data_IF_397619984781
#
_entry.id   IF_397619984781
#
_cell.length_a   1.000
_cell.length_b   1.000
_cell.length_c   1.000
_cell.angle_alpha   90.00
_cell.angle_beta   90.00
_cell.angle_gamma   90.00
#
_symmetry.space_group_name_H-M   'P 1'
#
loop_
_entity.id
_entity.type
_entity.pdbx_description
1 polymer ?
#
# COMPACT_ATOMS: atom_id res chain seq x y z
N UNK A 1 -23.54 -3.72 -6.78
CA UNK A 1 -22.13 -3.17 -7.72
C UNK A 1 -21.44 -2.09 -6.37
N UNK A 2 -20.21 -2.74 -6.90
CA UNK A 2 -18.80 -1.47 -6.42
C UNK A 2 -18.75 -0.59 -7.48
N UNK A 3 -18.42 0.45 -7.04
CA UNK A 3 -17.53 1.51 -8.91
C UNK A 3 -16.38 1.97 -8.17
N UNK A 4 -14.86 1.61 -8.24
CA UNK A 4 -14.32 1.88 -7.78
C UNK A 4 -13.17 3.41 -8.70
N UNK A 5 -13.77 4.15 -8.01
CA UNK A 5 -13.01 5.44 -8.54
C UNK A 5 -11.42 6.40 -8.65
N UNK A 6 -10.68 5.34 -8.63
CA UNK A 6 -9.45 6.21 -7.96
C UNK A 6 -8.08 5.90 -8.79
N UNK A 7 -7.53 6.99 -8.82
CA UNK A 7 -6.30 7.10 -9.83
C UNK A 7 -5.12 7.72 -8.71
N UNK A 8 -5.35 7.95 -7.99
CA UNK A 8 -3.81 7.84 -6.76
C UNK A 8 -4.25 7.73 -5.23
N UNK A 9 -3.76 6.46 -4.59
CA UNK A 9 -3.68 6.29 -3.37
C UNK A 9 -3.02 6.38 -2.63
N UNK A 10 -3.16 7.21 -1.81
CA UNK A 10 -2.03 7.72 -0.70
C UNK A 10 -2.22 6.60 0.92
N UNK A 11 -0.92 5.88 0.59
CA UNK A 11 -1.35 4.49 1.45
C UNK A 11 0.14 3.67 1.59
N UNK A 12 0.15 2.64 3.13
CA UNK A 12 1.15 2.20 2.80
C UNK A 12 0.95 0.73 2.22
N UNK A 13 1.71 0.23 1.35
CA UNK A 13 1.45 -0.80 0.91
C UNK A 13 0.54 -2.00 1.22
N UNK A 14 0.82 -2.41 2.24
CA UNK A 14 -0.09 -3.06 3.31
C UNK A 14 -1.27 -3.18 3.71
N UNK A 15 -1.59 -1.43 4.08
CA UNK A 15 -3.00 -0.88 3.87
C UNK A 15 -3.80 -0.93 2.79
N UNK A 16 -3.06 -0.91 1.60
CA UNK A 16 -3.54 -1.25 -0.02
C UNK A 16 -3.94 -2.84 0.21
N UNK A 17 -2.78 -3.81 0.51
CA UNK A 17 -3.14 -5.22 0.30
C UNK A 17 -4.60 -5.84 1.45
N UNK A 18 -4.24 -4.54 2.77
CA UNK A 18 -5.86 -5.28 3.50
C UNK A 18 -7.26 -4.98 2.69
N UNK A 19 -7.21 -3.52 1.99
CA UNK A 19 -8.72 -3.11 1.19
C UNK A 19 -8.62 -3.93 -0.04
N UNK A 20 -7.53 -4.83 -0.57
CA UNK A 20 -7.66 -5.31 -1.94
C UNK A 20 -8.22 -6.95 -1.52
N UNK A 21 -7.57 -7.40 -0.23
CA UNK A 21 -8.60 -8.52 0.58
C UNK A 21 -9.59 -8.49 0.71
N UNK A 22 -10.10 -6.92 1.20
CA UNK A 22 -11.43 -6.91 1.52
C UNK A 22 -12.29 -7.18 -0.01
N UNK A 23 -11.85 -6.43 -0.99
CA UNK A 23 -12.56 -6.22 -2.02
C UNK A 23 -12.68 -7.58 -3.01
N UNK A 24 -11.98 -8.58 -2.32
CA UNK A 24 -11.50 -9.91 -2.69
C UNK A 24 -12.86 -10.51 -2.27
N UNK A 25 -12.77 -10.40 -1.12
CA UNK A 25 -14.12 -11.13 -0.12
C UNK A 25 -15.25 -11.02 -0.71
N UNK A 26 -15.47 -9.17 -0.82
CA UNK A 26 -16.51 -8.89 -1.24
C UNK A 26 -17.05 -9.28 -3.11
N UNK A 27 -16.03 -9.36 -3.97
CA UNK A 27 -16.11 -9.83 -5.14
C UNK A 27 -16.46 -11.36 -5.02
N UNK A 28 -15.82 -12.29 -3.78
CA UNK A 28 -16.55 -13.84 -3.88
C UNK A 28 -18.13 -13.63 -3.27
N UNK A 29 -18.82 -12.67 -2.92
CA UNK A 29 -19.68 -12.74 -2.93
C UNK A 29 -20.54 -12.59 -3.56
N UNK A 30 -20.36 -12.61 -5.37
CA UNK A 30 -20.89 -12.79 -6.42
C UNK A 30 -21.66 -11.25 -6.94
N UNK A 31 -21.33 -9.72 -6.07
CA UNK A 31 -21.43 -9.25 -6.32
C UNK A 31 -20.34 -8.29 -7.22
N UNK A 32 -20.32 -7.35 -8.39
CA UNK A 32 -19.86 -7.29 -9.17
C UNK A 32 -18.74 -5.56 -8.90
N UNK A 33 -17.43 -5.62 -9.13
CA UNK A 33 -16.55 -4.58 -8.56
C UNK A 33 -16.71 -3.65 -10.53
N UNK A 34 -16.82 -2.51 -10.63
CA UNK A 34 -16.53 -2.12 -12.17
C UNK A 34 -15.43 -0.79 -11.60
N UNK A 35 -13.97 -1.35 -12.37
CA UNK A 35 -13.08 -0.07 -11.91
C UNK A 35 -13.20 1.24 -13.23
N UNK A 36 -13.10 2.63 -12.63
CA UNK A 36 -12.58 3.44 -13.89
C UNK A 36 -12.00 4.33 -13.47
N UNK A 37 -10.99 4.67 -14.32
CA UNK A 37 -10.21 5.98 -13.60
C UNK A 37 -10.10 6.73 -15.15
N UNK A 38 -8.87 8.19 -15.29
CA UNK A 38 -8.50 8.87 -16.19
C UNK A 38 -7.62 8.24 -16.23
N UNK A 39 -6.66 8.41 -15.16
CA UNK A 39 -5.28 7.70 -14.68
C UNK A 39 -5.42 7.04 -13.65
N UNK A 40 -4.63 5.79 -13.85
CA UNK A 40 -4.31 4.63 -12.87
C UNK A 40 -3.02 4.69 -12.59
N UNK A 41 -2.33 5.26 -11.05
CA UNK A 41 -1.18 5.16 -10.75
C UNK A 41 -1.00 3.46 -10.52
N UNK A 42 0.59 3.15 -10.21
CA UNK A 42 0.63 2.17 -10.04
C UNK A 42 0.06 1.01 -8.90
N UNK A 43 -0.28 1.91 -7.94
CA UNK A 43 -1.00 1.17 -6.52
C UNK A 43 -2.65 1.22 -6.86
N UNK A 44 -3.09 2.69 -7.51
CA UNK A 44 -4.40 2.25 -7.53
C UNK A 44 -4.76 1.37 -9.27
N UNK A 45 -3.74 1.00 -9.90
CA UNK A 45 -4.16 -0.38 -11.02
C UNK A 45 -3.90 -1.74 -9.94
N UNK A 46 -3.14 -2.03 -9.07
CA UNK A 46 -3.39 -2.77 -8.53
C UNK A 46 -4.28 -3.25 -7.62
N UNK A 47 -4.95 -2.08 -6.89
CA UNK A 47 -6.44 -2.39 -6.30
C UNK A 47 -7.30 -2.43 -7.69
N UNK A 48 -7.21 -2.14 -8.40
CA UNK A 48 -8.19 -2.01 -9.69
C UNK A 48 -8.05 -2.88 -10.44
N UNK A 49 -7.09 -3.66 -10.85
CA UNK A 49 -6.95 -4.80 -11.11
C UNK A 49 -7.47 -6.06 -10.92
N UNK A 50 -8.17 -6.46 -9.77
CA UNK A 50 -9.64 -7.28 -9.25
C UNK A 50 -10.39 -7.05 -9.37
N UNK A 51 -11.08 -6.08 -10.20
CA UNK A 51 -12.49 -5.57 -10.40
C UNK A 51 -12.91 -6.60 -11.94
N UNK A 52 -14.06 -6.52 -11.75
CA UNK A 52 -14.87 -7.07 -12.71
C UNK A 52 -14.59 -6.95 -14.41
N UNK A 53 -14.67 -5.38 -14.02
CA UNK A 53 -14.48 -4.66 -15.20
C UNK A 53 -14.03 -3.63 -14.72
N UNK A 54 -12.83 -3.35 -15.64
CA UNK A 54 -11.76 -2.04 -15.48
C UNK A 54 -11.79 -0.96 -17.14
N UNK A 55 -12.79 0.30 -16.56
CA UNK A 55 -12.26 1.23 -18.15
C UNK A 55 -11.59 2.15 -17.92
N UNK A 56 -11.13 2.50 -18.73
CA UNK A 56 -9.93 3.70 -18.70
C UNK A 56 -10.50 5.16 -19.83
N UNK A 57 -10.26 6.22 -19.49
CA UNK A 57 -10.55 7.22 -20.20
C UNK A 57 -9.70 6.80 -21.41
N UNK A 58 -10.39 7.21 -22.73
CA UNK A 58 -10.08 6.90 -23.82
C UNK A 58 -8.38 8.03 -24.34
N UNK A 59 -8.01 8.97 -23.52
CA UNK A 59 -6.71 9.96 -23.47
C UNK A 59 -6.14 9.18 -22.35
N UNK A 60 -6.63 8.13 -21.22
CA UNK A 60 -5.70 8.03 -19.89
C UNK A 60 -4.61 7.04 -20.39
N UNK A 61 -4.31 6.84 -18.95
CA UNK A 61 -2.63 5.63 -18.67
C UNK A 61 -2.69 5.07 -17.92
N UNK A 62 -2.02 4.10 -17.80
CA UNK A 62 -2.00 3.57 -16.64
C UNK A 62 -0.03 3.07 -16.57
N UNK A 63 0.25 3.23 -15.10
CA UNK A 63 1.08 3.72 -14.55
C UNK A 63 1.85 2.15 -14.16
N UNK A 64 2.80 1.39 -14.71
CA UNK A 64 2.68 0.20 -14.72
C UNK A 64 4.61 0.81 -14.69
N UNK A 65 5.07 0.48 -13.72
CA UNK A 65 6.75 1.14 -13.77
C UNK A 65 7.24 -0.05 -12.77
N UNK A 66 8.55 0.28 -12.78
CA UNK A 66 9.61 -0.71 -11.41
C UNK A 66 9.33 0.07 -10.41
N UNK A 67 10.32 -0.49 -9.11
CA UNK A 67 10.32 0.20 -7.85
C UNK A 67 11.67 0.84 -8.22
N UNK A 68 11.73 2.24 -7.57
CA UNK A 68 13.29 2.71 -7.42
C UNK A 68 13.46 3.28 -5.68
N UNK A 69 14.76 3.42 -5.73
CA UNK A 69 15.36 4.09 -4.31
C UNK A 69 16.28 4.59 -4.32
N UNK A 70 16.44 5.93 -4.23
CA UNK A 70 17.82 7.36 -4.42
C UNK A 70 17.84 7.48 -2.94
N UNK A 71 19.18 7.39 -2.71
CA UNK A 71 19.62 7.51 -1.27
C UNK A 71 20.60 9.19 -1.75
N UNK A 72 20.63 9.67 -0.79
CA UNK A 72 21.55 11.02 -0.94
C UNK A 72 22.48 10.56 0.04
N UNK A 73 23.67 11.03 -0.54
CA UNK A 73 25.49 10.94 -0.23
C UNK A 73 25.24 12.56 0.52
N UNK A 74 25.79 12.51 1.46
CA UNK A 74 26.60 14.03 2.07
C UNK A 74 27.58 13.85 2.41
N UNK A 75 28.40 13.34 2.18
CA UNK A 75 30.10 12.87 2.74
C UNK A 75 30.88 14.03 2.18
N UNK A 76 30.78 14.60 0.51
CA UNK A 76 31.19 15.43 -0.12
C UNK A 76 30.96 17.07 0.79
N UNK A 77 29.44 17.47 0.73
CA UNK A 77 29.26 18.28 1.55
C UNK A 77 30.01 18.48 2.98
N UNK A 78 29.86 17.29 3.62
CA UNK A 78 30.36 17.23 4.98
C UNK A 78 31.65 17.93 5.02
N UNK A 79 32.53 17.14 3.86
CA UNK A 79 34.26 17.54 4.25
C UNK A 79 34.39 19.39 3.67
N UNK A 80 33.55 19.54 2.60
CA UNK A 80 33.65 21.01 2.33
C UNK A 80 33.42 22.02 3.74
N UNK A 81 32.30 21.48 4.45
CA UNK A 81 32.10 22.28 6.15
C UNK A 81 33.03 22.22 7.15
N UNK A 82 34.53 20.92 6.75
CA UNK A 82 35.43 20.93 8.44
C UNK A 82 34.76 20.41 8.80
N UNK A 83 33.53 19.11 8.37
CA UNK A 83 32.94 18.37 9.89
C UNK A 83 33.43 16.48 9.64
N UNK A 84 33.72 16.16 10.47
CA UNK A 84 34.44 14.95 10.60
C UNK A 84 32.95 14.17 11.59
N UNK A 85 32.65 12.95 10.76
CA UNK A 85 31.72 12.31 11.26
C UNK A 85 32.42 11.01 12.21
N UNK A 86 32.27 10.59 13.17
CA UNK A 86 32.68 9.26 13.73
C UNK A 86 31.57 8.40 13.65
N UNK A 87 31.99 7.43 13.69
CA UNK A 87 30.86 6.49 13.59
C UNK A 87 31.35 5.01 14.20
N UNK A 88 30.25 4.40 15.02
CA UNK A 88 30.50 3.49 15.45
C UNK A 88 29.12 2.67 15.12
N UNK A 89 29.56 1.77 14.56
CA UNK A 89 28.18 0.62 13.63
C UNK A 89 28.99 -0.85 14.50
N UNK A 90 28.47 -1.88 14.11
CA UNK A 90 28.45 -3.22 14.64
C UNK A 90 27.29 -3.77 12.96
N UNK A 91 28.35 -4.33 12.08
CA UNK A 91 27.57 -5.49 10.99
C UNK A 91 27.90 -4.83 10.16
N UNK A 92 27.60 -5.22 9.13
CA UNK A 92 27.68 -4.77 7.31
C UNK A 92 26.30 -4.27 6.94
N UNK A 93 25.62 -4.97 7.24
CA UNK A 93 24.22 -4.12 6.90
C UNK A 93 23.63 -3.25 7.77
N UNK A 94 24.12 -2.28 8.27
CA UNK A 94 23.77 -1.18 9.01
C UNK A 94 24.33 -0.50 8.19
N UNK A 95 23.14 0.26 7.34
CA UNK A 95 23.72 1.24 5.95
C UNK A 95 23.07 2.34 6.29
N UNK A 96 22.46 2.52 7.38
CA UNK A 96 21.75 4.15 7.91
C UNK A 96 22.96 5.16 7.78
N UNK A 97 24.42 5.13 8.35
CA UNK A 97 25.22 5.80 8.26
C UNK A 97 26.40 5.67 6.83
N UNK A 98 25.97 5.36 5.97
CA UNK A 98 26.54 5.30 4.58
C UNK A 98 26.35 7.03 3.70
N UNK A 99 25.09 7.60 3.83
CA UNK A 99 24.96 8.41 3.70
C UNK A 99 26.28 9.42 4.18
N UNK A 100 26.67 9.77 5.39
CA UNK A 100 27.49 10.36 5.85
C UNK A 100 28.88 10.27 5.49
N UNK A 101 29.16 9.09 5.01
CA UNK A 101 30.84 8.53 4.88
C UNK A 101 31.17 7.18 4.02
N UNK A 102 30.32 7.71 3.06
CA UNK A 102 30.21 6.97 1.91
C UNK A 102 30.05 7.94 0.64
N UNK A 103 30.09 7.99 -0.70
CA UNK A 103 30.48 8.23 -1.93
C UNK A 103 28.41 7.86 -2.70
N UNK A 104 29.15 6.96 -2.72
CA UNK A 104 27.86 6.05 -2.89
C UNK A 104 27.34 4.53 -1.82
N UNK A 105 26.14 4.03 -2.48
CA UNK A 105 25.82 2.77 -1.63
C UNK A 105 26.56 1.83 -1.75
N UNK A 106 26.95 0.87 -0.42
CA UNK A 106 27.71 0.03 -0.19
C UNK A 106 27.16 -1.45 -1.43
N UNK A 107 27.63 -2.25 -1.54
CA UNK A 107 27.23 -3.75 -2.32
C UNK A 107 26.20 -4.29 -1.40
N UNK A 108 26.46 -4.34 0.01
CA UNK A 108 25.62 -5.01 0.75
C UNK A 108 24.29 -4.42 0.98
N UNK A 109 24.07 -2.91 1.37
CA UNK A 109 23.32 -2.14 0.85
C UNK A 109 22.53 -2.36 -0.37
N UNK A 110 23.20 -2.07 -1.48
CA UNK A 110 22.34 -2.21 -2.58
C UNK A 110 21.87 -3.75 -2.55
N UNK A 111 22.23 -4.77 -2.45
CA UNK A 111 21.81 -6.16 -2.16
C UNK A 111 20.60 -6.54 -0.95
N UNK A 112 20.68 -5.57 -0.45
CA UNK A 112 18.96 -5.54 0.51
C UNK A 112 18.20 -4.63 -0.20
N UNK A 113 18.07 -3.56 -0.89
CA UNK A 113 17.52 -2.82 -1.34
C UNK A 113 16.87 -3.37 -2.62
N UNK A 114 17.44 -3.83 -3.02
CA UNK A 114 17.31 -4.49 -4.30
C UNK A 114 16.57 -5.96 -3.98
N UNK A 115 16.96 -6.63 -2.96
CA UNK A 115 16.08 -7.43 -2.84
C UNK A 115 14.70 -6.94 -2.00
N UNK A 116 14.63 -6.49 -1.51
CA UNK A 116 13.17 -5.65 -0.88
C UNK A 116 12.20 -5.17 -1.46
N UNK A 117 12.85 -4.58 -3.25
CA UNK A 117 11.97 -3.67 -4.09
C UNK A 117 11.82 -4.84 -4.93
N UNK A 118 12.58 -5.51 -5.09
CA UNK A 118 11.86 -6.78 -6.18
C UNK A 118 10.99 -7.67 -5.30
N UNK A 119 11.24 -7.77 -4.27
CA UNK A 119 9.64 -8.80 -3.33
C UNK A 119 8.64 -7.90 -3.51
N UNK A 120 8.91 -6.31 -3.18
CA UNK A 120 7.36 -5.63 -3.40
C UNK A 120 7.16 -5.63 -4.70
N UNK A 121 8.11 -5.47 -5.70
CA UNK A 121 7.13 -5.18 -6.95
C UNK A 121 7.12 -6.58 -8.06
N UNK A 122 7.41 -7.59 -7.58
CA UNK A 122 7.27 -9.19 -7.68
C UNK A 122 6.07 -8.97 -6.77
N UNK A 123 5.32 -8.82 -6.22
CA UNK A 123 4.18 -9.08 -5.19
C UNK A 123 3.37 -8.25 -5.76
N UNK A 124 2.98 -7.07 -6.49
CA UNK A 124 2.32 -5.92 -7.17
C UNK A 124 1.84 -6.76 -8.40
N UNK A 125 3.11 -6.91 -9.10
CA UNK A 125 3.04 -7.59 -10.53
C UNK A 125 2.23 -8.64 -10.77
N UNK A 126 2.42 -9.83 -10.21
CA UNK A 126 1.72 -11.12 -10.04
C UNK A 126 0.41 -10.70 -9.77
N UNK A 127 0.11 -10.39 -8.73
CA UNK A 127 -0.86 -9.96 -8.57
C UNK A 127 -1.77 -9.31 -9.40
N UNK A 128 -1.20 -8.18 -10.51
CA UNK A 128 -2.22 -7.98 -11.32
C UNK A 128 -1.86 -9.13 -12.40
N UNK A 129 -0.77 -10.07 -12.88
CA UNK A 129 -1.08 -10.67 -13.52
C UNK A 129 -1.73 -11.93 -13.50
N UNK A 130 -2.29 -12.32 -12.40
CA UNK A 130 -3.28 -13.49 -11.93
C UNK A 130 -5.07 -12.86 -11.94
N UNK A 131 -5.01 -11.62 -11.52
CA UNK A 131 -6.27 -11.08 -12.34
C UNK A 131 -6.72 -10.85 -13.31
N UNK A 132 -6.11 -10.30 -14.14
CA UNK A 132 -5.70 -10.34 -15.63
C UNK A 132 -5.45 -11.30 -17.00
N UNK A 133 -5.11 -12.29 -16.01
CA UNK A 133 -4.70 -13.42 -16.80
C UNK A 133 -3.70 -13.32 -17.88
N UNK A 134 -2.35 -12.79 -17.37
CA UNK A 134 -1.13 -12.53 -18.24
C UNK A 134 -0.11 -13.01 -17.27
N UNK A 135 1.06 -13.41 -18.09
CA UNK A 135 1.87 -14.08 -17.53
C UNK A 135 2.95 -12.51 -17.13
N UNK A 136 3.25 -12.83 -15.47
CA UNK A 136 3.78 -12.11 -15.33
C UNK A 136 5.36 -11.42 -15.75
N UNK A 137 6.17 -12.49 -16.32
CA UNK A 137 7.19 -12.26 -17.30
C UNK A 137 6.65 -11.16 -18.77
N UNK A 138 5.52 -11.03 -19.52
CA UNK A 138 5.10 -9.90 -20.11
C UNK A 138 5.04 -8.91 -19.53
N UNK A 139 3.91 -8.66 -18.17
CA UNK A 139 3.89 -7.58 -17.47
C UNK A 139 5.17 -6.90 -16.98
N UNK A 140 6.42 -7.18 -17.15
CA UNK A 140 7.61 -6.94 -16.31
C UNK A 140 8.34 -6.36 -17.71
N UNK A 141 8.26 -6.90 -19.20
CA UNK A 141 8.94 -6.62 -20.40
C UNK A 141 7.65 -5.43 -20.57
N UNK A 142 6.66 -5.26 -20.56
CA UNK A 142 5.58 -3.88 -20.43
C UNK A 142 5.90 -2.65 -19.45
N UNK A 143 6.44 -2.88 -18.33
CA UNK A 143 6.78 -1.95 -17.46
C UNK A 143 8.41 -1.42 -17.80
N UNK A 144 9.50 -2.61 -18.47
CA UNK A 144 10.46 -1.52 -18.45
C UNK A 144 10.45 -0.86 -19.89
N UNK A 145 9.54 -1.34 -20.95
CA UNK A 145 9.12 -0.44 -22.26
C UNK A 145 7.98 -0.01 -21.96
N UNK A 146 7.55 0.53 -21.27
CA UNK A 146 6.59 1.72 -21.04
C UNK A 146 5.49 1.82 -21.27
N UNK A 147 5.04 0.40 -21.64
CA UNK A 147 3.81 0.21 -22.81
C UNK A 147 2.40 0.42 -22.55
N UNK A 148 2.50 0.95 -21.34
CA UNK A 148 1.19 0.98 -20.82
C UNK A 148 0.76 2.80 -20.23
N UNK A 149 1.12 3.53 -21.59
CA UNK A 149 1.56 5.20 -21.15
C UNK A 149 0.80 5.88 -22.57
N UNK A 150 -0.18 4.76 -22.60
CA UNK A 150 -1.39 4.75 -23.76
C UNK A 150 -2.72 4.09 -23.77
N UNK A 151 -4.09 4.70 -23.98
CA UNK A 151 -5.36 3.98 -23.59
C UNK A 151 -5.26 2.58 -24.34
N UNK A 152 -4.88 3.10 -25.79
CA UNK A 152 -4.97 2.39 -27.07
C UNK A 152 -4.49 0.60 -26.97
N UNK A 153 -3.26 0.97 -26.19
CA UNK A 153 -2.21 -0.21 -25.99
C UNK A 153 -2.58 -0.92 -24.98
N UNK A 154 -3.20 -0.35 -23.79
CA UNK A 154 -3.87 -1.03 -22.45
C UNK A 154 -4.61 -1.47 -22.65
N UNK A 155 -5.66 -1.52 -23.58
CA UNK A 155 -7.09 -2.32 -23.99
C UNK A 155 -6.44 -3.12 -25.38
N UNK A 156 -5.17 -2.81 -25.95
CA UNK A 156 -4.96 -4.18 -26.63
C UNK A 156 -3.97 -5.32 -26.18
N UNK A 157 -3.06 -4.92 -25.04
CA UNK A 157 -2.87 -5.74 -24.14
C UNK A 157 -3.47 -6.25 -23.07
N UNK A 158 -4.81 -6.02 -22.85
CA UNK A 158 -5.87 -6.41 -21.72
C UNK A 158 -5.64 -6.20 -20.19
N UNK A 159 -4.69 -4.62 -19.96
CA UNK A 159 -4.98 -4.37 -19.19
C UNK A 159 -6.20 -3.46 -18.64
N UNK A 160 -7.06 -3.20 -19.81
CA UNK A 160 -8.21 -3.08 -19.29
C UNK A 160 -9.60 -3.28 -20.71
N UNK A 161 -11.11 -3.41 -20.03
CA UNK A 161 -12.19 -3.82 -20.75
C UNK A 161 -12.69 -3.27 -21.78
N UNK A 162 -12.39 -1.58 -21.42
CA UNK A 162 -13.21 -0.81 -22.71
C UNK A 162 -12.03 0.99 -22.44
N UNK A 163 -12.18 1.63 -23.11
CA UNK A 163 -12.11 2.61 -23.01
C UNK A 163 -13.37 3.37 -23.20
N UNK A 164 -13.92 4.13 -22.17
CA UNK A 164 -14.64 5.03 -21.87
C UNK A 164 -14.78 6.05 -21.26
N UNK A 165 -16.04 7.25 -21.84
CA UNK A 165 -15.69 8.58 -20.71
C UNK A 165 -16.47 8.23 -19.53
N UNK A 166 -16.45 8.88 -18.66
CA UNK A 166 -17.52 8.97 -16.90
C UNK A 166 -18.84 8.79 -17.15
N UNK A 167 -19.37 9.35 -18.41
CA UNK A 167 -20.82 9.26 -18.47
C UNK A 167 -21.34 8.05 -19.17
N UNK A 168 -20.43 7.34 -20.30
CA UNK A 168 -20.87 5.83 -20.43
C UNK A 168 -20.32 4.63 -19.63
N UNK A 169 -19.39 4.91 -18.58
CA UNK A 169 -19.38 4.29 -17.32
C UNK A 169 -21.04 4.13 -16.27
N UNK A 170 -21.40 5.25 -16.17
CA UNK A 170 -22.96 5.43 -15.16
C UNK A 170 -23.88 4.79 -16.75
N UNK A 171 -24.18 5.21 -17.52
CA UNK A 171 -24.90 3.82 -18.67
C UNK A 171 -24.33 2.61 -18.26
N UNK A 172 -23.42 2.06 -18.33
CA UNK A 172 -22.95 0.94 -18.01
C UNK A 172 -23.84 0.21 -16.80
N UNK A 173 -23.35 1.15 -15.79
CA UNK A 173 -23.81 0.69 -14.32
C UNK A 173 -25.46 0.50 -14.35
N UNK A 174 -26.39 1.89 -15.01
CA UNK A 174 -27.47 1.63 -15.33
C UNK A 174 -28.19 0.23 -16.04
N UNK A 175 -27.24 -0.25 -16.87
CA UNK A 175 -27.70 -1.41 -17.38
C UNK A 175 -27.56 -2.40 -16.50
N UNK A 176 -26.10 -2.30 -15.98
CA UNK A 176 -26.30 -3.62 -14.89
C UNK A 176 -26.95 -3.44 -13.75
N UNK A 177 -27.46 -2.65 -13.35
CA UNK A 177 -28.59 -2.61 -12.34
C UNK A 177 -30.06 -2.84 -12.17
N UNK A 178 -30.15 -2.73 -13.92
CA UNK A 178 -31.50 -2.82 -14.19
C UNK A 178 -32.40 -1.66 -13.83
N UNK A 179 -31.86 -0.49 -13.45
CA UNK A 179 -32.78 0.55 -13.15
C UNK A 179 -32.47 1.96 -13.72
N UNK A 180 -33.75 2.52 -13.48
CA UNK A 180 -33.62 4.01 -14.63
C UNK A 180 -32.83 4.97 -14.07
N UNK A 181 -31.83 4.91 -13.30
CA UNK A 181 -31.12 5.80 -12.67
C UNK A 181 -29.89 4.84 -11.86
N UNK A 182 -28.64 6.24 -11.69
CA UNK A 182 -27.82 5.44 -10.50
C UNK A 182 -28.72 5.64 -9.12
N UNK A 183 -28.43 5.42 -8.26
CA UNK A 183 -28.47 5.78 -6.54
C UNK A 183 -26.55 4.96 -6.12
N UNK A 184 -25.95 6.20 -6.26
CA UNK A 184 -24.94 6.26 -5.36
C UNK A 184 -25.01 6.57 -3.74
N UNK A 185 -24.08 5.61 -3.12
CA UNK A 185 -23.98 5.77 -1.89
C UNK A 185 -22.62 5.79 -1.73
N UNK A 186 -21.62 6.97 -1.17
CA UNK A 186 -20.40 7.52 -0.62
C UNK A 186 -20.23 6.58 0.49
N UNK A 187 -19.09 6.43 0.34
CA UNK A 187 -18.19 5.50 1.55
C UNK A 187 -18.25 5.94 3.15
N UNK A 188 -18.23 7.56 2.71
CA UNK A 188 -18.95 7.81 4.36
C UNK A 188 -20.42 7.42 4.70
N UNK A 189 -21.06 7.08 4.07
CA UNK A 189 -22.64 7.26 4.40
C UNK A 189 -22.83 5.39 4.52
N UNK A 190 -21.92 5.10 3.88
CA UNK A 190 -22.22 3.65 4.07
C UNK A 190 -21.28 2.89 4.84
N UNK A 191 -20.21 3.77 5.29
CA UNK A 191 -19.47 3.27 6.82
C UNK A 191 -20.51 3.44 8.29
N UNK A 192 -21.64 4.56 8.10
CA UNK A 192 -22.47 4.60 8.90
C UNK A 192 -23.64 3.72 9.30
N UNK A 193 -23.38 2.45 8.23
CA UNK A 193 -25.03 1.96 8.15
C UNK A 193 -24.81 0.77 9.27
N UNK A 194 -25.04 0.78 10.19
CA UNK A 194 -25.36 -0.22 11.06
C UNK A 194 -25.43 -1.27 11.03
N UNK A 195 -24.64 -2.47 10.81
CA UNK A 195 -24.48 -3.90 10.56
C UNK A 195 -25.29 -4.35 11.72
N UNK A 196 -25.74 -5.70 11.68
CA UNK A 196 -26.63 -6.50 12.91
C UNK A 196 -25.73 -6.07 14.42
N UNK A 197 -26.18 -5.82 15.20
CA UNK A 197 -25.84 -6.46 16.38
C UNK A 197 -25.23 -7.36 17.12
N UNK A 198 -23.36 -7.16 16.41
CA UNK A 198 -22.93 -8.22 16.93
C UNK A 198 -22.81 -8.49 18.69
N UNK A 199 -23.61 -10.02 19.37
CA UNK A 199 -23.14 -9.94 20.82
C UNK A 199 -22.10 -9.26 21.21
N UNK A 200 -21.78 -8.45 22.18
CA UNK A 200 -21.13 -7.23 22.65
C UNK A 200 -20.34 -8.60 23.50
N UNK A 201 -19.34 -9.34 23.00
CA UNK A 201 -18.72 -10.23 24.18
C UNK A 201 -18.58 -9.55 25.07
N UNK A 202 -18.44 -10.02 26.58
CA UNK A 202 -17.19 -9.51 27.80
C UNK A 202 -15.89 -9.83 27.55
N UNK A 203 -15.43 -10.88 26.70
CA UNK A 203 -14.12 -10.77 26.62
C UNK A 203 -13.58 -9.89 25.16
N UNK A 204 -12.40 -9.42 25.67
CA UNK A 204 -11.80 -8.17 24.68
C UNK A 204 -10.27 -8.94 23.99
N UNK A 205 -9.66 -8.67 22.96
CA UNK A 205 -8.84 -8.58 22.42
C UNK A 205 -7.80 -6.92 22.60
N UNK A 206 -7.07 -6.93 23.29
CA UNK A 206 -5.93 -5.58 23.54
C UNK A 206 -5.21 -5.76 22.12
N UNK A 207 -5.32 -4.37 21.53
CA UNK A 207 -4.63 -3.91 20.45
C UNK A 207 -3.59 -2.60 20.72
N UNK A 208 -2.31 -2.76 21.23
CA UNK A 208 -1.74 -1.80 21.46
C UNK A 208 -0.53 -1.65 19.78
N UNK A 209 -0.47 -0.35 19.73
CA UNK A 209 0.14 0.18 18.61
C UNK A 209 1.32 1.21 19.31
N UNK A 210 2.61 0.35 18.50
CA UNK A 210 3.80 0.91 18.73
C UNK A 210 4.29 1.10 17.50
N UNK A 211 4.26 3.01 17.21
CA UNK A 211 4.29 3.61 16.05
C UNK A 211 5.41 4.81 16.22
N UNK A 212 6.45 4.57 15.31
CA UNK A 212 7.24 5.56 15.04
C UNK A 212 8.80 4.97 15.96
N UNK A 213 9.47 5.70 16.15
CA UNK A 213 11.06 5.65 16.56
C UNK A 213 10.85 5.39 18.57
N UNK A 214 11.48 4.31 19.05
CA UNK A 214 11.60 4.15 20.35
C UNK A 214 12.90 5.09 20.94
N UNK A 215 12.00 5.20 21.88
CA UNK A 215 13.33 6.75 22.75
C UNK A 215 12.62 5.96 24.52
N UNK A 216 13.47 6.33 24.99
CA UNK A 216 13.64 6.01 26.95
C UNK A 216 12.22 7.55 27.01
N UNK A 217 11.36 6.80 28.41
CA UNK A 217 10.31 7.67 28.91
C UNK A 217 9.06 7.79 28.07
N UNK A 218 8.22 8.76 28.52
CA UNK A 218 7.02 9.07 27.21
C UNK A 218 6.79 8.78 26.43
N UNK A 219 6.15 7.87 25.69
CA UNK A 219 5.56 8.17 24.03
C UNK A 219 4.43 9.27 24.09
N UNK A 220 4.78 9.28 22.47
CA UNK A 220 3.03 9.93 21.62
C UNK A 220 2.47 9.36 20.83
N UNK A 221 2.13 9.98 19.53
CA UNK A 221 1.31 8.80 18.53
C UNK A 221 1.95 8.76 17.33
N UNK A 222 3.70 9.65 17.40
CA UNK A 222 4.79 9.43 16.56
C UNK A 222 5.91 8.47 17.34
N UNK A 223 5.52 8.19 18.43
CA UNK A 223 7.06 7.64 18.86
C UNK A 223 6.99 6.45 20.06
N UNK A 224 7.54 5.68 20.09
CA UNK A 224 7.12 4.43 21.22
C UNK A 224 8.22 4.57 22.35
N UNK A 225 7.57 5.33 23.75
CA UNK A 225 8.04 5.63 24.71
C UNK A 225 8.00 4.53 26.08
N UNK A 226 9.29 3.83 26.48
CA UNK A 226 9.05 2.69 27.44
C UNK A 226 8.26 2.74 28.40
N UNK A 227 8.01 3.68 29.37
CA UNK A 227 6.85 3.97 30.15
C UNK A 227 5.29 4.17 29.34
N UNK A 228 4.76 4.80 28.34
CA UNK A 228 3.87 4.38 27.98
C UNK A 228 3.47 3.14 27.18
N UNK A 229 4.33 2.99 26.68
CA UNK A 229 3.84 1.10 26.09
C UNK A 229 3.88 0.57 27.06
N UNK A 230 4.89 0.30 27.90
CA UNK A 230 4.97 -0.57 29.40
C UNK A 230 3.45 0.04 30.14
N UNK A 231 3.52 0.67 30.25
CA UNK A 231 1.96 0.96 30.80
C UNK A 231 0.61 0.10 30.55
N UNK A 232 0.47 0.60 28.97
CA UNK A 232 -0.09 -0.04 27.93
C UNK A 232 -0.28 -1.60 28.26
N UNK A 233 0.45 -2.02 28.17
CA UNK A 233 1.00 -3.65 27.96
C UNK A 233 0.65 -4.09 29.69
N UNK A 234 0.84 -3.80 30.22
CA UNK A 234 0.87 -4.02 31.95
C UNK A 234 -0.68 -3.99 32.50
N UNK A 235 -1.83 -2.46 31.68
CA UNK A 235 -3.01 -2.63 31.90
C UNK A 235 -3.53 -3.53 30.80
N UNK A 236 -3.39 -4.01 30.07
CA UNK A 236 -4.03 -5.19 29.03
C UNK A 236 -3.81 -6.04 29.94
N UNK A 237 -2.71 -6.65 30.59
CA UNK A 237 -2.32 -8.04 30.88
C UNK A 237 -3.32 -8.11 32.47
N UNK A 238 -3.65 -6.69 33.12
CA UNK A 238 -4.19 -6.66 33.93
C UNK A 238 -6.16 -6.68 34.29
N UNK A 239 -6.32 -6.62 33.38
CA UNK A 239 -7.84 -6.30 32.96
C UNK A 239 -8.15 -8.33 32.65
N UNK A 240 -9.00 -8.19 33.72
CA UNK A 240 -9.90 -10.03 33.45
C UNK A 240 -10.85 -10.29 32.18
N UNK A 241 -11.04 -9.30 31.24
CA UNK A 241 -11.81 -9.61 30.27
C UNK A 241 -10.59 -9.53 29.11
N UNK A 242 -9.61 -9.31 28.93
CA UNK A 242 -8.40 -9.53 27.93
C UNK A 242 -7.79 -10.81 27.85
N UNK A 243 -8.18 -11.38 26.64
CA UNK A 243 -7.98 -12.91 26.53
C UNK A 243 -6.86 -12.94 25.56
N UNK A 244 -6.31 -12.35 25.04
CA UNK A 244 -5.46 -11.70 24.13
C UNK A 244 -4.63 -10.65 23.94
N UNK A 245 -2.96 -9.83 23.49
CA UNK A 245 -2.60 -9.22 23.19
C UNK A 245 -2.19 -9.21 21.75
N UNK A 246 -2.09 -8.09 21.16
CA UNK A 246 -1.73 -8.17 19.65
C UNK A 246 -0.94 -6.60 19.96
N UNK A 247 -0.26 -6.97 19.67
CA UNK A 247 1.59 -5.83 19.65
C UNK A 247 1.33 -5.23 17.90
N UNK A 248 1.14 -4.36 17.50
CA UNK A 248 1.00 -3.45 16.29
C UNK A 248 2.35 -2.74 16.39
N UNK A 249 3.41 -3.59 15.59
CA UNK A 249 4.79 -2.44 15.56
C UNK A 249 5.00 -1.90 13.99
N UNK A 250 5.11 -0.73 14.04
CA UNK A 250 5.09 0.29 12.59
C UNK A 250 6.43 0.69 13.16
N UNK A 251 7.26 0.95 12.94
CA UNK A 251 8.78 1.87 13.86
C UNK A 251 10.10 1.77 12.89
N UNK A 252 10.94 2.67 12.92
CA UNK A 252 12.31 2.07 11.93
C UNK A 252 13.54 1.62 13.07
N UNK A 253 12.65 1.26 14.48
CA UNK A 253 13.90 1.02 15.47
C UNK A 253 14.12 2.12 16.30
N UNK A 254 15.52 2.25 17.51
CA UNK A 254 15.87 3.73 18.05
C UNK A 254 16.29 3.40 19.52
N UNK A 255 16.17 3.31 20.23
CA UNK A 255 17.00 2.61 21.72
C UNK A 255 16.85 1.63 21.85
N UNK A 256 17.90 1.05 22.31
CA UNK A 256 17.69 -0.34 22.81
C UNK A 256 17.49 -0.60 24.33
N UNK A 257 17.69 0.55 25.07
CA UNK A 257 17.20 0.79 26.23
C UNK A 257 15.61 0.75 26.99
#
# INVERSE_FOLDING_TARGET
VDKLYTSYINGGLSQIEEIRNKLLEFKATGKPIIAYSEVYSQTAYYLASLANKIYLNPQGIIEIKGLSASIMFYKGLLEKLNIDVQIIRQGKFKSAIEPFVLDKMSEENRSQLETLLNSIANNILDSIASQRGLKLSKIKEHADNLMTENAVKCLNLKYVDALLYEDQVEDTLISLTESEKINIISLNKYSKVKTNKKEISRDKIAIIYATGEIKSGKGDSKSIGSITTSKAIKTAREDKRVKAIVLRINSPGGSAL
#
